data_IF_562777328742
#
_entry.id   IF_562777328742
#
_cell.length_a   1.000
_cell.length_b   1.000
_cell.length_c   1.000
_cell.angle_alpha   90.00
_cell.angle_beta   90.00
_cell.angle_gamma   90.00
#
_symmetry.space_group_name_H-M   'P 1'
#
loop_
_entity.id
_entity.type
_entity.pdbx_description
1 polymer ?
#
# COMPACT_ATOMS: atom_id res chain seq x y z
N UNK A 1 -7.69 11.92 17.11
CA UNK A 1 -6.51 11.98 17.44
C UNK A 1 -5.67 11.01 17.02
N UNK A 2 -5.70 9.49 17.55
CA UNK A 2 -5.52 8.29 17.26
C UNK A 2 -5.77 7.78 15.34
N UNK A 3 -6.79 7.77 15.39
CA UNK A 3 -7.44 7.50 14.02
C UNK A 3 -6.25 8.42 12.98
N UNK A 4 -6.22 9.89 12.94
CA UNK A 4 -5.31 10.60 12.74
C UNK A 4 -3.87 9.76 12.28
N UNK A 5 -3.45 9.10 13.41
CA UNK A 5 -2.16 8.30 13.01
C UNK A 5 -1.67 7.22 12.69
N UNK A 6 -2.93 6.16 12.63
CA UNK A 6 -3.19 5.05 11.93
C UNK A 6 -3.63 5.29 10.43
N UNK A 7 -4.25 6.18 10.33
CA UNK A 7 -4.54 6.57 8.83
C UNK A 7 -3.11 6.97 8.30
N UNK A 8 -2.53 7.88 8.73
CA UNK A 8 -1.15 8.05 8.73
C UNK A 8 -0.30 7.32 8.44
N UNK A 9 -0.28 6.29 8.77
CA UNK A 9 1.08 4.93 8.93
C UNK A 9 0.58 4.05 8.13
N UNK A 10 -1.21 3.80 7.47
CA UNK A 10 -1.16 3.72 6.43
C UNK A 10 -0.67 4.15 5.07
N UNK A 11 -0.64 4.98 4.72
CA UNK A 11 -0.06 6.16 3.79
C UNK A 11 1.49 6.13 3.96
N UNK A 12 1.86 5.77 4.71
CA UNK A 12 3.06 5.87 5.04
C UNK A 12 3.80 4.43 4.16
N UNK A 13 3.04 3.08 4.87
CA UNK A 13 2.97 1.99 4.19
C UNK A 13 2.71 1.69 2.47
N UNK A 14 1.67 2.34 2.00
CA UNK A 14 1.26 2.89 0.90
C UNK A 14 2.47 3.50 0.03
N UNK A 15 3.08 4.28 0.51
CA UNK A 15 4.49 5.04 -0.30
C UNK A 15 5.72 4.18 -0.20
N UNK A 16 5.57 3.84 0.87
CA UNK A 16 7.14 2.75 0.56
C UNK A 16 6.76 1.46 -0.04
N UNK A 17 5.54 1.58 -0.51
CA UNK A 17 5.15 -0.04 -0.92
C UNK A 17 5.68 0.52 -2.50
N UNK A 18 4.66 2.12 -2.95
CA UNK A 18 5.04 2.47 -4.00
C UNK A 18 6.51 2.65 -4.70
N UNK A 19 7.52 2.96 -3.74
CA UNK A 19 9.16 3.20 -4.34
C UNK A 19 9.75 2.07 -4.40
N UNK A 20 9.30 0.95 -3.32
CA UNK A 20 9.67 -0.46 -3.28
C UNK A 20 9.40 -0.97 -4.65
N UNK A 21 8.22 -0.63 -5.65
CA UNK A 21 7.57 -1.43 -6.79
C UNK A 21 8.34 -0.83 -7.72
N UNK A 22 9.36 -1.62 -8.24
CA UNK A 22 10.29 -1.22 -9.19
C UNK A 22 10.15 -2.24 -10.39
N UNK A 23 10.14 -2.26 -11.61
CA UNK A 23 10.61 -2.75 -13.09
C UNK A 23 10.49 -4.13 -12.55
N UNK A 24 12.13 -4.19 -11.98
CA UNK A 24 12.48 -5.59 -11.39
C UNK A 24 12.16 -6.86 -11.06
N UNK A 25 11.48 -6.61 -10.06
CA UNK A 25 10.67 -7.45 -9.11
C UNK A 25 9.18 -7.41 -9.35
N UNK A 26 8.43 -6.73 -10.44
CA UNK A 26 6.85 -6.73 -10.57
C UNK A 26 6.79 -7.93 -11.17
N UNK A 27 7.73 -9.10 -11.37
CA UNK A 27 7.51 -10.24 -11.84
C UNK A 27 7.68 -11.63 -10.49
N UNK A 28 8.01 -11.04 -9.75
CA UNK A 28 8.80 -11.93 -8.19
C UNK A 28 7.50 -11.28 -7.03
N UNK A 29 7.63 -10.04 -6.94
CA UNK A 29 6.35 -9.84 -5.95
C UNK A 29 5.35 -11.01 -5.39
N UNK A 30 4.77 -11.33 -6.60
CA UNK A 30 4.08 -12.58 -5.97
C UNK A 30 3.83 -14.01 -6.11
N UNK A 31 6.03 -13.99 -5.40
CA UNK A 31 6.62 -15.05 -4.52
C UNK A 31 7.23 -14.76 -3.21
N UNK A 32 6.80 -13.11 -3.25
CA UNK A 32 7.25 -12.89 -1.63
C UNK A 32 6.82 -13.50 -0.21
N UNK A 33 6.98 -14.36 0.11
CA UNK A 33 7.09 -14.86 1.51
C UNK A 33 7.06 -14.12 2.47
N UNK A 34 6.08 -13.52 3.64
CA UNK A 34 6.92 -13.18 4.73
C UNK A 34 6.06 -11.89 5.54
N UNK A 35 5.32 -12.55 5.88
CA UNK A 35 4.74 -11.80 6.88
C UNK A 35 3.00 -12.22 7.74
N UNK A 36 3.36 -13.70 8.26
CA UNK A 36 2.28 -14.25 8.73
C UNK A 36 2.27 -14.37 9.94
N UNK A 37 1.94 -13.37 11.19
CA UNK A 37 0.86 -13.82 12.58
C UNK A 37 -0.63 -13.47 12.07
N UNK A 38 -1.22 -12.69 10.67
CA UNK A 38 -2.41 -12.80 10.69
C UNK A 38 -3.11 -12.96 9.70
N UNK A 39 -3.59 -13.65 9.08
CA UNK A 39 -4.29 -14.10 8.47
C UNK A 39 -5.33 -12.89 7.99
N UNK A 40 -5.61 -12.43 8.11
CA UNK A 40 -6.61 -11.41 7.54
C UNK A 40 -5.65 -10.07 6.74
N UNK A 41 -4.10 -9.52 7.61
CA UNK A 41 -3.24 -8.91 7.05
C UNK A 41 -2.72 -10.16 6.04
N UNK A 42 -2.78 -10.75 5.59
CA UNK A 42 -2.05 -11.73 4.66
C UNK A 42 -2.75 -11.51 3.79
N UNK A 43 -4.20 -12.22 3.80
CA UNK A 43 -5.31 -12.07 2.85
C UNK A 43 -5.72 -10.56 2.06
N UNK A 44 -5.98 -9.34 2.44
CA UNK A 44 -5.66 -8.26 2.23
C UNK A 44 -4.83 -8.06 1.31
N UNK A 45 -3.27 -8.46 1.86
CA UNK A 45 -2.39 -8.22 0.95
C UNK A 45 -2.00 -8.66 -0.52
N UNK A 46 -2.39 -10.15 -0.23
CA UNK A 46 -2.56 -11.02 -1.30
C UNK A 46 -3.85 -10.47 -2.64
N UNK A 47 -4.50 -9.78 -2.08
CA UNK A 47 -6.08 -9.80 -2.54
C UNK A 47 -5.59 -8.38 -3.71
N UNK A 48 -4.74 -7.27 -2.84
CA UNK A 48 -4.14 -6.29 -3.54
C UNK A 48 -3.33 -6.38 -4.12
N UNK A 49 -1.74 -7.62 -4.35
CA UNK A 49 -0.59 -7.83 -4.94
C UNK A 49 -1.43 -8.70 -6.23
N UNK A 50 -2.67 -9.24 -6.08
CA UNK A 50 -3.11 -9.58 -7.44
C UNK A 50 -3.76 -9.16 -8.48
N UNK A 51 -4.56 -7.73 -7.90
CA UNK A 51 -4.87 -7.10 -8.32
C UNK A 51 -3.94 -6.18 -9.24
N UNK A 52 -3.02 -5.70 -8.63
CA UNK A 52 -1.83 -4.81 -9.07
C UNK A 52 -0.95 -5.64 -10.00
N UNK A 53 -0.70 -6.95 -10.02
CA UNK A 53 0.19 -7.63 -10.91
C UNK A 53 -0.69 -7.42 -12.01
N UNK A 54 -1.78 -7.48 -12.31
CA UNK A 54 -2.84 -7.53 -13.57
C UNK A 54 -2.60 -6.08 -14.33
N UNK A 55 -1.95 -4.87 -13.40
CA UNK A 55 -1.54 -3.81 -14.02
C UNK A 55 -0.28 -3.51 -14.55
N UNK A 56 -0.25 -2.73 -15.68
CA UNK A 56 1.38 -2.20 -16.14
C UNK A 56 2.08 -1.82 -14.87
N UNK A 57 3.11 -1.57 -14.85
CA UNK A 57 4.20 -1.12 -13.11
C UNK A 57 3.73 0.01 -13.55
N UNK A 58 3.86 0.76 -14.68
CA UNK A 58 3.63 2.33 -14.29
C UNK A 58 2.22 2.87 -13.38
N UNK A 59 1.23 1.96 -14.13
CA UNK A 59 -0.60 2.42 -13.34
C UNK A 59 -0.64 1.80 -12.00
N UNK A 60 0.22 0.59 -11.76
CA UNK A 60 0.26 0.06 -10.13
C UNK A 60 0.81 1.27 -9.57
N UNK A 61 2.12 1.66 -9.47
CA UNK A 61 2.89 2.09 -9.05
C UNK A 61 2.23 3.84 -9.00
N UNK A 62 1.56 4.36 -9.69
CA UNK A 62 1.00 5.29 -9.88
C UNK A 62 -0.01 5.72 -9.01
N UNK A 63 -1.15 4.07 -8.58
CA UNK A 63 -2.17 3.92 -7.41
C UNK A 63 -1.43 4.18 -6.22
N UNK A 64 -0.28 2.94 -5.88
CA UNK A 64 0.00 2.95 -4.64
C UNK A 64 0.37 4.73 -4.00
N UNK A 65 0.75 5.35 -5.13
CA UNK A 65 1.44 7.04 -4.84
C UNK A 65 -0.05 7.59 -4.52
N UNK A 66 -1.30 7.32 -5.72
CA UNK A 66 -2.35 8.27 -5.32
C UNK A 66 -3.08 7.35 -4.00
N UNK A 67 -3.20 6.40 -3.68
CA UNK A 67 -3.93 6.22 -2.09
C UNK A 67 -2.84 6.46 -1.00
N UNK A 68 -1.56 6.63 -1.31
CA UNK A 68 -0.82 6.67 -0.16
C UNK A 68 -1.21 8.68 -0.42
N UNK A 69 -1.14 9.47 -0.78
CA UNK A 69 -2.01 10.75 -0.85
C UNK A 69 -3.29 11.12 0.08
N UNK A 70 -4.12 10.11 -0.84
CA UNK A 70 -5.04 10.08 -0.50
C UNK A 70 -5.25 10.43 1.38
N UNK A 71 -4.37 8.74 1.35
CA UNK A 71 -4.44 8.65 3.10
C UNK A 71 -3.63 9.57 3.68
N UNK A 72 -3.15 10.32 3.17
CA UNK A 72 -1.94 11.25 4.18
C UNK A 72 -3.40 13.32 4.44
N UNK A 73 -3.52 13.03 3.12
CA UNK A 73 -4.78 13.83 2.70
C UNK A 73 -5.83 13.81 4.28
N UNK A 74 -6.53 12.80 4.05
CA UNK A 74 -7.31 12.21 4.96
C UNK A 74 -6.88 12.44 6.60
N UNK A 75 -5.74 11.91 6.80
CA UNK A 75 -4.66 11.91 8.07
C UNK A 75 -4.84 13.37 8.59
N UNK A 76 -4.85 13.75 7.54
CA UNK A 76 -4.79 15.69 7.96
C UNK A 76 -5.67 16.30 8.50
N UNK A 77 -6.88 16.11 7.59
CA UNK A 77 -8.53 15.99 8.41
C UNK A 77 -8.59 16.17 9.45
N UNK A 78 -8.77 14.34 9.41
CA UNK A 78 -8.47 13.73 11.26
C UNK A 78 -7.82 14.34 12.13
N UNK A 79 -6.62 15.09 12.00
CA UNK A 79 -5.83 15.94 12.56
C UNK A 79 -6.22 17.29 13.09
N UNK A 80 -6.90 17.87 11.79
CA UNK A 80 -7.33 18.64 12.15
C UNK A 80 -9.22 19.13 12.29
N UNK A 81 -9.83 18.17 12.14
CA UNK A 81 -11.27 18.25 13.08
C UNK A 81 -10.84 17.82 14.34
#
# INVERSE_FOLDING_TARGET
>A
MWEAVIVGLFGVLFFVLGIRHNKRFHQEEGIGTGINDSLILSLLMEVLFWIFDKLPYWVAKTLYFSIATVLFVWSYKLFIS
#
